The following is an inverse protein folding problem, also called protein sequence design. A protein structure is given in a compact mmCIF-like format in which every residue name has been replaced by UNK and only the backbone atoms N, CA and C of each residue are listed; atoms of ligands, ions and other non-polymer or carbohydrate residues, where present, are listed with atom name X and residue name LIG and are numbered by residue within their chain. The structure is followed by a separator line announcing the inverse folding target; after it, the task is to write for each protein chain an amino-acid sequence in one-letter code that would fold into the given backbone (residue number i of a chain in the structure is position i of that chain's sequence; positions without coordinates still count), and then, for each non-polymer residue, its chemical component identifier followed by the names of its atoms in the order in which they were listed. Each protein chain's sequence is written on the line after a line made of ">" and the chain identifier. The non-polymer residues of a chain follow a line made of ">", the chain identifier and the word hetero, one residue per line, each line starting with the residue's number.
data_IF_616511228039
#
_entry.id   IF_616511228039
#
_cell.length_a   1.000
_cell.length_b   1.000
_cell.length_c   1.000
_cell.angle_alpha   90.00
_cell.angle_beta   90.00
_cell.angle_gamma   90.00
#
_symmetry.space_group_name_H-M   'P 1'
#
loop_
_entity.id
_entity.type
_entity.pdbx_description
1 polymer ?
#
# COMPACT_ATOMS: atom_id res chain seq x y z
N UNK A 1 23.11 -5.70 -41.42
CA UNK A 1 22.15 -4.99 -41.44
C UNK A 1 21.26 -5.86 -41.10
N UNK A 2 20.66 -6.30 -39.67
CA UNK A 2 19.18 -6.59 -39.11
C UNK A 2 19.23 -6.25 -38.04
N UNK A 3 18.90 -4.84 -37.30
CA UNK A 3 18.46 -4.20 -36.11
C UNK A 3 17.48 -5.28 -35.14
N UNK A 4 16.79 -5.47 -34.48
CA UNK A 4 16.28 -4.91 -33.72
C UNK A 4 14.45 -4.73 -34.25
N UNK A 5 14.05 -6.20 -33.23
CA UNK A 5 11.97 -5.90 -33.29
C UNK A 5 12.14 -6.52 -32.67
N UNK A 6 12.05 -6.44 -30.77
CA UNK A 6 11.17 -6.47 -29.88
C UNK A 6 11.51 -5.89 -28.36
N UNK A 7 11.33 -4.88 -28.47
CA UNK A 7 11.59 -4.30 -27.14
C UNK A 7 10.68 -3.00 -26.51
N UNK A 8 9.37 -3.34 -27.46
CA UNK A 8 7.72 -2.43 -26.78
C UNK A 8 6.85 -2.76 -25.81
N UNK A 9 7.05 -4.43 -25.61
CA UNK A 9 5.53 -4.89 -24.88
C UNK A 9 5.61 -5.04 -23.08
N UNK A 10 7.28 -4.76 -23.12
CA UNK A 10 7.51 -5.06 -21.49
C UNK A 10 7.23 -3.82 -20.35
N UNK A 11 7.32 -2.21 -20.86
CA UNK A 11 7.28 -0.91 -20.25
C UNK A 11 5.88 -0.57 -19.65
N UNK A 12 4.51 -0.94 -20.24
CA UNK A 12 3.41 -0.74 -20.17
C UNK A 12 2.99 -1.02 -18.94
N UNK A 13 3.47 -2.07 -18.12
CA UNK A 13 2.42 -2.82 -16.74
C UNK A 13 3.36 -1.81 -15.89
N UNK A 14 4.01 -1.17 -15.26
CA UNK A 14 4.79 -0.38 -14.01
C UNK A 14 3.45 0.71 -13.63
N UNK A 15 3.08 1.76 -14.75
CA UNK A 15 2.34 2.74 -14.61
C UNK A 15 0.83 2.41 -13.80
N UNK A 16 0.68 0.83 -14.11
CA UNK A 16 -0.82 0.96 -13.48
C UNK A 16 -1.36 0.50 -12.11
N UNK A 17 -0.27 0.43 -11.54
CA UNK A 17 -0.36 -0.59 -10.22
C UNK A 17 -0.67 1.66 -9.06
N UNK A 18 -0.12 1.92 -9.38
CA UNK A 18 -0.42 3.13 -8.29
C UNK A 18 -1.86 3.71 -8.95
N UNK A 19 -2.20 4.01 -10.27
CA UNK A 19 -3.48 4.14 -10.36
C UNK A 19 -4.82 3.19 -9.92
N UNK A 20 -4.48 1.92 -9.67
CA UNK A 20 -5.64 1.10 -9.20
C UNK A 20 -5.62 1.42 -7.94
N UNK A 21 -4.72 1.55 -7.17
CA UNK A 21 -4.15 1.44 -5.66
C UNK A 21 -5.57 2.77 -5.66
N UNK A 22 -4.83 3.83 -5.81
CA UNK A 22 -5.72 5.14 -5.68
C UNK A 22 -7.28 5.00 -5.87
N UNK A 23 -7.57 4.31 -7.56
CA UNK A 23 -8.85 3.97 -7.44
C UNK A 23 -9.68 2.97 -6.30
N UNK A 24 -9.10 1.84 -5.85
CA UNK A 24 -9.09 0.75 -4.49
C UNK A 24 -9.32 2.06 -3.21
N UNK A 25 -8.75 2.79 -3.40
CA UNK A 25 -8.52 3.71 -1.78
C UNK A 25 -9.93 4.51 -2.42
N UNK A 26 -10.20 5.52 -2.97
CA UNK A 26 -11.40 5.95 -3.55
C UNK A 26 -12.74 5.49 -3.54
N UNK A 27 -12.63 4.39 -3.66
CA UNK A 27 -14.06 3.43 -4.01
C UNK A 27 -14.17 2.92 -2.28
N UNK A 28 -13.38 2.46 -1.37
CA UNK A 28 -13.10 2.42 -0.18
C UNK A 28 -13.87 3.13 0.59
N UNK A 29 -13.51 4.39 0.17
CA UNK A 29 -13.82 6.16 1.33
C UNK A 29 -15.23 6.28 1.02
N UNK A 30 -15.63 5.88 -0.60
CA UNK A 30 -16.99 6.67 -0.95
C UNK A 30 -17.66 5.19 -0.54
N UNK A 31 -17.69 4.20 -0.43
CA UNK A 31 -18.45 3.16 0.18
C UNK A 31 -18.53 3.60 1.34
N UNK A 32 -17.48 3.46 2.25
CA UNK A 32 -17.50 3.40 3.73
C UNK A 32 -18.33 4.78 3.96
N UNK A 33 -18.18 5.88 3.32
CA UNK A 33 -19.25 6.84 3.58
C UNK A 33 -20.55 7.24 3.30
N UNK A 34 -20.70 5.99 2.66
CA UNK A 34 -22.70 5.82 2.28
C UNK A 34 -22.64 4.57 3.32
N UNK A 35 -22.13 3.90 3.74
CA UNK A 35 -22.02 2.96 4.49
C UNK A 35 -22.31 3.39 5.73
N UNK A 36 -21.34 4.38 6.40
CA UNK A 36 -21.86 5.28 7.38
C UNK A 36 -22.99 6.04 7.62
N UNK A 37 -23.71 6.51 6.63
CA UNK A 37 -25.40 6.76 6.44
C UNK A 37 -26.54 5.79 7.04
N UNK A 38 -25.93 4.30 7.21
CA UNK A 38 -26.98 3.49 7.49
C UNK A 38 -27.63 2.51 6.69
N UNK A 39 -27.42 3.09 5.55
CA UNK A 39 -28.20 2.22 4.30
C UNK A 39 -27.50 0.80 4.39
N UNK A 40 -28.01 -0.47 4.45
CA UNK A 40 -27.38 -1.30 4.02
C UNK A 40 -26.03 -1.47 5.20
N UNK A 41 -25.80 -0.94 5.68
CA UNK A 41 -24.58 -0.84 6.08
C UNK A 41 -23.99 -1.94 6.76
N UNK A 42 -24.59 -2.97 7.11
CA UNK A 42 -23.38 -4.74 7.28
C UNK A 42 -22.96 -5.49 5.71
N UNK A 43 -23.96 -4.66 4.73
CA UNK A 43 -23.60 -5.52 3.69
C UNK A 43 -22.40 -4.52 2.67
N UNK A 44 -23.13 -3.26 3.06
CA UNK A 44 -21.52 -2.57 2.44
C UNK A 44 -20.51 -2.74 3.10
N UNK A 45 -20.25 -2.77 4.36
CA UNK A 45 -18.70 -3.21 5.09
C UNK A 45 -17.83 -4.22 4.51
N UNK A 46 -18.96 -5.68 4.29
CA UNK A 46 -18.26 -6.40 3.54
C UNK A 46 -18.10 -6.60 2.21
N UNK A 47 -18.76 -5.57 1.22
CA UNK A 47 -18.18 -5.52 0.13
C UNK A 47 -16.91 -3.88 0.29
N UNK A 48 -16.77 -2.97 1.63
CA UNK A 48 -15.78 -2.11 1.26
C UNK A 48 -14.72 -2.71 2.06
N UNK A 49 -14.55 -3.92 2.94
CA UNK A 49 -13.16 -4.88 3.14
C UNK A 49 -13.01 -5.76 1.85
N UNK A 50 -13.84 -5.96 1.14
CA UNK A 50 -13.60 -6.69 -0.16
C UNK A 50 -12.75 -5.63 -1.06
N UNK A 51 -13.56 -4.91 -1.35
CA UNK A 51 -12.20 -3.20 -2.35
C UNK A 51 -10.86 -3.42 -1.99
N UNK A 52 -10.84 -2.92 -0.59
CA UNK A 52 -9.66 -2.77 0.34
C UNK A 52 -9.02 -3.58 0.35
N UNK A 53 -9.30 -5.53 0.29
CA UNK A 53 -8.26 -5.89 0.41
C UNK A 53 -8.07 -6.32 -0.86
N UNK A 54 -8.60 -6.15 -2.12
CA UNK A 54 -8.07 -6.38 -3.40
C UNK A 54 -7.01 -5.27 -3.89
N UNK A 55 -7.12 -4.05 -3.08
CA UNK A 55 -6.40 -3.07 -3.25
C UNK A 55 -4.61 -3.37 -2.71
N UNK A 56 -4.92 -4.16 -1.63
CA UNK A 56 -4.06 -4.56 -0.53
C UNK A 56 -3.57 -5.77 -1.49
N UNK A 57 -4.10 -6.24 -2.06
CA UNK A 57 -3.63 -7.70 -2.45
C UNK A 57 -2.57 -7.41 -3.92
N UNK A 58 -3.19 -6.14 -4.73
CA UNK A 58 -2.98 -5.85 -5.94
C UNK A 58 -1.29 -4.88 -5.39
N UNK A 59 -1.56 -4.14 -4.47
CA UNK A 59 -0.16 -3.18 -4.11
C UNK A 59 0.99 -4.10 -3.73
N UNK A 60 0.19 -4.97 -2.86
CA UNK A 60 1.37 -6.28 -2.27
C UNK A 60 1.98 -6.99 -3.06
N UNK A 61 1.26 -7.39 -4.39
CA UNK A 61 1.49 -8.28 -5.50
C UNK A 61 2.60 -7.74 -6.49
N UNK A 62 2.29 -6.38 -6.49
CA UNK A 62 3.22 -5.17 -7.30
C UNK A 62 4.71 -5.38 -6.43
N UNK A 63 4.60 -5.00 -5.11
CA UNK A 63 5.85 -4.90 -4.77
C UNK A 63 6.80 -6.29 -4.74
N UNK A 64 6.26 -7.17 -4.15
CA UNK A 64 6.65 -8.82 -4.35
C UNK A 64 7.11 -8.66 -5.69
N UNK A 65 6.39 -8.79 -6.83
CA UNK A 65 7.09 -8.65 -8.71
C UNK A 65 8.29 -8.10 -8.80
N UNK A 66 8.16 -6.85 -8.02
CA UNK A 66 9.35 -6.26 -7.91
C UNK A 66 10.75 -6.85 -7.41
N UNK A 67 10.24 -7.17 -6.39
CA UNK A 67 11.45 -7.67 -5.44
C UNK A 67 12.10 -9.15 -5.87
N UNK A 68 11.26 -9.80 -6.60
CA UNK A 68 11.64 -11.22 -7.17
C UNK A 68 12.71 -10.70 -8.51
N UNK A 69 12.04 -9.49 -9.28
CA UNK A 69 12.89 -8.77 -10.23
C UNK A 69 14.35 -8.81 -9.84
N UNK A 70 14.74 -8.36 -8.35
CA UNK A 70 15.81 -7.23 -7.86
C UNK A 70 16.57 -8.80 -7.25
N UNK A 71 16.00 -9.69 -7.24
CA UNK A 71 17.07 -10.83 -6.27
C UNK A 71 17.06 -11.95 -7.54
N UNK A 72 16.38 -12.34 -8.32
CA UNK A 72 16.54 -13.15 -9.44
C UNK A 72 16.80 -12.13 -10.77
N UNK A 73 17.76 -11.01 -10.96
CA UNK A 73 18.12 -10.94 -12.44
C UNK A 73 18.60 -12.07 -12.85
N UNK A 74 17.93 -12.36 -13.63
CA UNK A 74 18.97 -13.46 -14.93
C UNK A 74 19.86 -14.34 -14.55
N UNK A 75 20.34 -15.38 -14.12
CA UNK A 75 20.75 -16.50 -14.33
C UNK A 75 22.00 -16.93 -13.14
N UNK A 76 21.40 -16.09 -11.83
CA UNK A 76 22.66 -16.72 -10.92
C UNK A 76 21.69 -17.10 -9.36
N UNK A 77 21.22 -18.38 -9.29
CA UNK A 77 20.71 -18.60 -8.00
C UNK A 77 21.51 -19.10 -7.28
N UNK A 78 22.65 -18.21 -6.63
CA UNK A 78 22.88 -18.29 -5.09
C UNK A 78 23.00 -17.23 -4.74
N UNK A 79 22.17 -17.21 -3.36
CA UNK A 79 22.61 -16.10 -2.24
C UNK A 79 21.70 -15.85 -1.36
N UNK A 80 21.87 -16.50 -0.31
CA UNK A 80 21.53 -15.59 0.79
C UNK A 80 20.26 -15.93 1.22
N UNK A 81 19.45 -16.71 1.20
CA UNK A 81 17.50 -17.40 2.42
C UNK A 81 17.93 -16.53 3.84
N UNK A 82 19.13 -15.36 4.18
CA UNK A 82 19.51 -15.19 5.61
C UNK A 82 19.09 -13.76 6.10
N UNK A 83 18.30 -12.99 5.37
CA UNK A 83 17.88 -11.47 5.93
C UNK A 83 16.24 -12.12 5.92
N UNK A 84 15.88 -12.20 7.07
CA UNK A 84 14.12 -12.02 7.69
C UNK A 84 13.68 -11.02 7.52
N UNK A 85 14.00 -10.02 7.78
CA UNK A 85 13.71 -8.62 7.75
C UNK A 85 13.60 -7.60 6.59
N UNK A 86 13.76 -8.46 5.45
CA UNK A 86 13.37 -7.41 4.23
C UNK A 86 12.43 -8.16 3.00
N UNK A 87 12.34 -9.49 2.87
CA UNK A 87 10.96 -9.95 2.07
C UNK A 87 10.08 -10.00 3.12
N UNK A 88 9.60 -10.24 4.53
CA UNK A 88 8.85 -10.80 5.13
C UNK A 88 7.58 -9.74 5.32
N UNK A 89 7.88 -8.83 5.66
CA UNK A 89 7.19 -7.53 5.57
C UNK A 89 6.56 -7.16 4.52
N UNK A 90 7.35 -7.19 2.89
CA UNK A 90 6.43 -7.11 2.10
C UNK A 90 5.10 -8.06 1.49
N UNK A 91 5.48 -9.17 2.03
CA UNK A 91 4.98 -10.35 1.76
C UNK A 91 3.34 -10.39 2.55
N UNK A 92 3.67 -9.66 3.97
CA UNK A 92 2.96 -9.38 4.84
C UNK A 92 0.85 -8.50 4.53
N UNK A 93 1.93 -7.36 3.50
CA UNK A 93 0.60 -6.72 2.70
C UNK A 93 -0.12 -7.89 1.80
N UNK A 94 0.16 -8.75 1.22
CA UNK A 94 -0.61 -9.18 0.09
C UNK A 94 -0.95 -10.46 0.91
N UNK A 95 -0.80 -11.06 2.10
CA UNK A 95 -0.86 -12.15 2.74
C UNK A 95 -2.67 -11.39 3.37
N UNK A 96 -2.34 -9.96 3.73
CA UNK A 96 -3.26 -9.35 4.34
C UNK A 96 -4.54 -9.32 3.48
N UNK A 97 -4.11 -8.72 2.49
CA UNK A 97 -4.96 -8.77 1.27
C UNK A 97 -5.78 -10.13 0.77
N UNK A 98 -5.31 -11.09 0.77
CA UNK A 98 -5.79 -12.18 0.05
C UNK A 98 -6.78 -13.08 1.69
N UNK A 99 -6.13 -12.49 2.54
CA UNK A 99 -6.53 -13.04 3.63
C UNK A 99 -7.94 -11.73 4.16
N UNK A 100 -8.05 -10.52 3.72
CA UNK A 100 -9.27 -9.55 3.59
C UNK A 100 -10.08 -10.32 2.47
N UNK A 101 -9.84 -10.62 1.29
CA UNK A 101 -10.80 -11.42 0.55
C UNK A 101 -11.90 -12.19 1.35
N UNK A 102 -10.86 -13.14 1.49
CA UNK A 102 -11.39 -14.72 2.04
C UNK A 102 -12.52 -14.03 3.14
N UNK A 103 -12.26 -13.32 4.39
CA UNK A 103 -12.90 -12.51 5.28
C UNK A 103 -14.22 -11.79 4.47
N UNK A 104 -13.66 -11.22 3.78
CA UNK A 104 -14.99 -10.57 3.29
C UNK A 104 -15.77 -11.62 2.29
N UNK A 105 -15.53 -12.25 2.24
CA UNK A 105 -16.69 -13.30 1.03
C UNK A 105 -17.42 -13.56 2.19
N UNK A 106 -16.72 -14.31 2.95
CA UNK A 106 -17.42 -14.91 4.03
C UNK A 106 -18.43 -14.42 5.10
N UNK A 107 -17.88 -12.79 5.05
CA UNK A 107 -18.93 -11.78 6.09
C UNK A 107 -20.03 -11.61 4.87
N UNK A 108 -20.14 -11.97 3.64
CA UNK A 108 -20.65 -11.51 2.56
C UNK A 108 -22.02 -12.71 2.40
N UNK A 109 -21.67 -14.13 3.15
CA UNK A 109 -22.28 -15.34 2.97
C UNK A 109 -23.01 -15.33 4.39
N UNK A 110 -22.99 -14.02 5.24
CA UNK A 110 -23.96 -14.20 6.68
C UNK A 110 -23.09 -14.42 7.97
N UNK A 111 -22.07 -14.92 7.56
CA UNK A 111 -21.59 -15.80 8.80
C UNK A 111 -20.76 -14.49 9.92
N UNK A 112 -21.26 -14.12 10.50
CA UNK A 112 -21.01 -13.08 11.75
C UNK A 112 -20.16 -12.21 11.21
N UNK A 113 -20.51 -11.37 10.24
CA UNK A 113 -20.22 -10.17 9.58
C UNK A 113 -18.94 -9.19 10.25
N UNK A 114 -19.87 -9.13 11.28
CA UNK A 114 -19.15 -8.22 12.27
C UNK A 114 -17.60 -8.56 12.53
N UNK A 115 -17.89 -9.49 13.03
CA UNK A 115 -16.57 -9.60 13.81
C UNK A 115 -15.49 -10.12 12.78
N UNK A 116 -15.82 -10.75 11.67
CA UNK A 116 -15.02 -10.97 10.58
C UNK A 116 -14.27 -10.04 10.16
N UNK A 117 -15.45 -8.42 9.23
CA UNK A 117 -14.74 -7.49 8.98
C UNK A 117 -14.00 -6.92 10.18
N UNK A 118 -14.11 -6.63 11.07
CA UNK A 118 -13.20 -6.18 12.40
C UNK A 118 -12.11 -6.98 12.65
N UNK A 119 -11.64 -8.38 12.39
CA UNK A 119 -10.61 -8.89 12.31
C UNK A 119 -9.76 -8.69 10.98
N UNK A 120 -10.24 -8.60 9.96
CA UNK A 120 -10.04 -8.05 8.36
C UNK A 120 -9.40 -6.68 8.81
N UNK A 121 -9.93 -5.66 9.49
CA UNK A 121 -9.39 -4.21 9.37
C UNK A 121 -8.35 -4.67 10.33
N UNK A 122 -7.98 -5.43 11.80
CA UNK A 122 -7.21 -5.51 12.23
C UNK A 122 -5.37 -5.93 11.50
N UNK A 123 -6.19 -7.07 10.78
CA UNK A 123 -5.17 -7.34 10.09
C UNK A 123 -4.45 -6.49 9.09
N UNK A 124 -5.44 -5.85 8.39
CA UNK A 124 -5.03 -4.59 7.38
C UNK A 124 -4.27 -3.49 8.30
N UNK A 125 -4.89 -3.10 9.60
CA UNK A 125 -4.01 -2.17 10.06
C UNK A 125 -2.64 -2.62 10.69
N UNK A 126 -2.77 -3.74 11.12
CA UNK A 126 -1.16 -4.87 11.40
C UNK A 126 -0.52 -4.78 10.01
N UNK A 127 -0.54 -5.37 8.79
CA UNK A 127 0.01 -5.09 7.32
C UNK A 127 0.48 -3.59 7.34
N UNK A 128 -0.36 -2.71 7.31
CA UNK A 128 0.40 -0.89 7.11
C UNK A 128 1.37 -0.86 8.43
N UNK A 129 0.89 -1.11 9.78
CA UNK A 129 2.28 -0.43 10.63
C UNK A 129 3.25 -1.56 10.02
N UNK A 130 3.59 -3.05 9.40
CA UNK A 130 4.38 -3.07 9.45
C UNK A 130 5.23 -2.74 8.00
N UNK A 131 4.18 -2.56 6.81
CA UNK A 131 4.99 -1.69 5.58
C UNK A 131 5.83 -0.58 6.16
N UNK A 132 4.99 0.15 7.02
CA UNK A 132 5.42 1.28 7.63
C UNK A 132 7.23 1.00 7.82
N UNK A 133 7.06 0.40 8.74
CA UNK A 133 8.66 0.22 9.63
C UNK A 133 9.61 -0.48 8.69
N UNK A 134 8.92 -1.20 7.69
CA UNK A 134 10.21 -1.80 6.30
C UNK A 134 10.73 -0.30 5.67
N UNK A 135 9.85 0.41 5.70
CA UNK A 135 10.33 2.15 5.00
C UNK A 135 11.21 3.00 5.97
N UNK A 136 11.18 2.51 7.01
CA UNK A 136 12.09 3.21 8.14
C UNK A 136 13.15 2.41 8.16
N UNK A 137 13.14 1.49 7.89
CA UNK A 137 14.53 0.13 7.93
C UNK A 137 15.46 0.39 6.77
N UNK A 138 15.05 0.96 5.86
CA UNK A 138 15.24 1.34 4.58
C UNK A 138 15.70 2.25 4.45
N UNK A 139 15.16 3.20 5.28
CA UNK A 139 15.93 4.80 5.44
C UNK A 139 17.25 4.85 6.22
N UNK A 140 17.01 3.80 7.02
CA UNK A 140 18.16 3.61 8.29
C UNK A 140 19.48 3.40 7.56
N UNK A 141 19.39 1.93 6.43
CA UNK A 141 19.84 1.45 5.67
C UNK A 141 20.82 2.37 4.59
N UNK A 142 19.93 3.07 4.20
CA UNK A 142 19.99 4.16 3.00
C UNK A 142 21.03 5.19 4.03
N UNK A 143 21.24 5.98 5.21
CA UNK A 143 21.89 6.67 6.03
C UNK A 143 23.31 6.03 6.13
N UNK A 144 22.83 4.82 6.55
CA UNK A 144 24.19 3.63 6.84
C UNK A 144 25.38 3.78 5.99
N UNK A 145 24.44 3.94 4.76
CA UNK A 145 25.22 3.77 3.19
C UNK A 145 25.32 5.18 2.96
N UNK A 146 24.81 5.59 3.02
CA UNK A 146 25.50 7.42 2.92
C UNK A 146 26.79 7.90 3.65
N UNK A 147 26.06 7.74 5.08
CA UNK A 147 27.45 7.61 5.63
C UNK A 147 29.24 6.86 5.42
N UNK A 148 29.16 6.22 4.52
CA UNK A 148 29.57 5.39 4.11
C UNK A 148 29.95 5.93 2.28
N UNK A 149 29.26 6.37 2.37
CA UNK A 149 30.02 6.99 0.49
C UNK A 149 30.33 8.22 0.59
N UNK A 150 31.27 9.11 0.18
CA UNK A 150 31.86 10.14 0.40
C UNK A 150 30.89 11.37 0.12
N UNK A 151 31.48 12.72 0.64
CA UNK A 151 30.43 13.48 0.26
C UNK A 151 30.28 14.61 -0.83
N UNK A 152 29.68 13.88 -1.78
CA UNK A 152 29.10 14.67 -2.87
C UNK A 152 27.45 15.41 -2.76
N UNK A 153 28.01 16.82 -2.89
CA UNK A 153 26.81 17.99 -3.07
C UNK A 153 25.85 17.40 -3.18
N UNK A 154 25.12 17.17 -2.31
CA UNK A 154 23.42 16.95 -2.56
C UNK A 154 22.31 18.47 -3.29
N UNK A 155 22.17 18.37 -3.71
CA UNK A 155 20.56 19.24 -4.04
C UNK A 155 19.46 19.48 -2.96
N UNK A 156 19.39 20.72 -2.47
CA UNK A 156 18.20 20.62 -1.07
C UNK A 156 16.91 20.43 -1.51
N UNK A 157 16.20 19.59 -2.53
CA UNK A 157 15.23 18.85 -2.99
C UNK A 157 15.50 17.53 -3.09
N UNK A 158 16.60 16.66 -2.61
CA UNK A 158 16.54 15.19 -2.43
C UNK A 158 16.44 15.08 -0.78
N UNK A 159 17.07 16.32 0.11
CA UNK A 159 16.49 16.11 1.51
C UNK A 159 14.77 16.17 1.14
N UNK A 160 14.58 17.89 1.00
CA UNK A 160 13.23 17.64 1.15
C UNK A 160 12.25 16.53 0.53
N UNK A 161 13.21 15.81 -0.44
CA UNK A 161 11.93 14.70 -0.93
C UNK A 161 11.98 12.99 0.35
N UNK A 162 13.15 13.18 0.71
CA UNK A 162 13.08 12.25 1.95
C UNK A 162 12.31 12.43 3.10
N UNK A 163 12.02 13.87 3.80
CA UNK A 163 11.56 14.25 4.23
C UNK A 163 10.29 14.00 4.23
N UNK A 164 9.31 14.23 2.92
CA UNK A 164 8.30 14.27 2.33
C UNK A 164 7.89 12.76 3.02
N UNK A 165 8.58 11.93 2.28
CA UNK A 165 8.30 10.56 2.34
C UNK A 165 8.63 9.98 3.65
N UNK A 166 9.03 10.10 4.82
CA UNK A 166 9.37 10.11 6.08
C UNK A 166 7.75 10.41 6.78
N UNK A 167 7.16 11.36 6.34
CA UNK A 167 6.45 11.67 7.15
C UNK A 167 4.69 11.09 6.38
N UNK A 168 5.15 10.89 5.36
CA UNK A 168 3.80 9.56 4.90
C UNK A 168 4.02 8.52 5.42
N UNK A 169 5.44 8.02 5.61
CA UNK A 169 5.24 6.58 6.23
C UNK A 169 4.66 6.90 8.13
N UNK A 170 5.02 7.98 8.45
CA UNK A 170 4.14 7.86 9.89
C UNK A 170 2.68 8.31 10.13
N UNK A 171 2.36 8.73 8.74
CA UNK A 171 0.39 8.72 9.06
C UNK A 171 0.19 7.73 8.62
N UNK A 172 0.35 6.27 7.96
CA UNK A 172 0.26 4.85 7.59
C UNK A 172 0.25 4.40 8.74
N UNK A 173 1.61 4.88 9.26
CA UNK A 173 1.78 3.60 10.78
C UNK A 173 0.60 4.02 11.57
N UNK A 174 0.30 5.25 12.08
CA UNK A 174 -0.35 6.19 13.00
C UNK A 174 -1.94 5.46 12.55
N UNK A 175 -2.33 5.72 10.87
CA UNK A 175 -3.13 4.98 10.60
C UNK A 175 -4.13 3.68 10.99
N UNK A 176 -3.00 2.73 10.65
CA UNK A 176 -2.79 1.45 10.73
C UNK A 176 -2.85 0.96 12.13
N UNK A 177 -2.09 1.91 13.06
CA UNK A 177 -2.47 1.34 14.64
C UNK A 177 -3.96 2.13 15.08
N UNK A 178 -4.73 2.61 14.57
CA UNK A 178 -5.79 3.72 14.85
C UNK A 178 -6.72 2.48 14.29
N UNK A 179 -6.67 2.07 12.81
CA UNK A 179 -7.54 0.95 12.79
C UNK A 179 -7.55 -0.08 13.38
N UNK A 180 -6.21 -0.93 14.05
CA UNK A 180 -6.24 -2.13 14.84
C UNK A 180 -6.82 -1.51 16.00
N UNK A 181 -7.06 -0.20 16.70
CA UNK A 181 -7.91 -0.47 17.83
C UNK A 181 -9.48 0.56 17.46
N UNK A 182 -9.71 0.38 16.43
CA UNK A 182 -11.15 0.51 16.30
C UNK A 182 -11.94 -0.79 15.78
N UNK A 183 -10.51 -1.81 15.21
CA UNK A 183 -11.41 -2.93 15.29
C UNK A 183 -11.47 -3.92 16.28
N UNK A 184 -10.67 -3.89 17.54
CA UNK A 184 -10.62 -4.16 18.84
C UNK A 184 -11.57 -3.94 19.65
N UNK A 185 -11.92 -2.07 19.14
CA UNK A 185 -13.01 -1.95 19.91
C UNK A 185 -14.56 -2.27 19.41
N UNK A 186 -14.56 -2.84 18.09
CA UNK A 186 -15.83 -3.56 17.30
C UNK A 186 -16.05 -4.68 17.41
N UNK A 187 -14.94 -5.58 18.32
CA UNK A 187 -15.14 -7.09 18.40
C UNK A 187 -15.39 -6.59 20.09
N UNK A 188 -15.51 -6.34 20.65
CA UNK A 188 -15.74 -6.03 22.24
C UNK A 188 -17.20 -5.84 22.08
N UNK A 189 -17.64 -4.70 21.26
CA UNK A 189 -18.90 -4.21 21.04
C UNK A 189 -19.84 -3.67 22.51
N UNK A 190 -18.95 -3.13 23.28
CA UNK A 190 -18.65 -2.62 24.36
C UNK A 190 -18.90 -0.85 24.44
N UNK A 191 -19.26 -0.24 23.21
CA UNK A 191 -18.55 1.13 23.08
C UNK A 191 -19.71 1.03 21.38
N UNK A 192 -20.64 1.78 21.31
CA UNK A 192 -21.62 2.47 20.40
C UNK A 192 -21.75 0.80 19.08
N UNK A 193 -22.21 1.54 17.99
CA UNK A 193 -22.40 0.84 16.57
C UNK A 193 -21.16 0.01 16.06
N UNK A 194 -20.97 -1.35 16.44
CA UNK A 194 -19.53 -1.76 15.71
C UNK A 194 -19.38 -1.99 14.64
N UNK A 195 -20.42 -1.57 13.71
CA UNK A 195 -20.53 -1.28 11.98
C UNK A 195 -19.42 -0.29 11.87
N UNK A 196 -20.21 1.15 11.97
CA UNK A 196 -19.79 2.37 12.19
C UNK A 196 -17.87 2.61 12.67
N UNK A 197 -17.60 1.95 13.57
CA UNK A 197 -16.57 1.70 14.06
C UNK A 197 -15.64 1.50 12.46
N UNK A 198 -15.61 0.37 12.53
CA UNK A 198 -15.18 -0.64 11.20
C UNK A 198 -15.39 0.12 9.94
N UNK A 199 -16.21 0.92 9.80
CA UNK A 199 -16.53 1.59 8.30
C UNK A 199 -15.25 2.67 8.44
N UNK A 200 -15.68 3.18 9.72
CA UNK A 200 -14.36 4.21 10.28
C UNK A 200 -12.73 4.16 9.95
N UNK A 201 -12.39 2.98 10.66
CA UNK A 201 -11.49 2.45 10.49
C UNK A 201 -11.00 2.07 8.38
N UNK A 202 -11.95 1.55 8.10
CA UNK A 202 -11.86 1.37 6.44
C UNK A 202 -11.98 2.83 6.12
N UNK A 203 -12.10 3.69 6.19
CA UNK A 203 -12.35 5.26 5.36
C UNK A 203 -10.92 5.64 6.00
N UNK A 204 -10.27 5.38 7.18
CA UNK A 204 -9.03 6.15 7.66
C UNK A 204 -8.05 5.24 6.80
N UNK A 205 -7.76 4.08 6.74
CA UNK A 205 -7.19 3.21 5.91
C UNK A 205 -7.05 3.66 4.44
N UNK A 206 -8.39 3.46 3.32
CA UNK A 206 -9.06 3.72 2.70
C UNK A 206 -8.20 5.43 2.41
N UNK A 207 -8.20 6.48 3.12
CA UNK A 207 -7.36 7.51 3.13
C UNK A 207 -6.22 7.80 2.71
N UNK A 208 -5.75 6.38 3.67
CA UNK A 208 -4.32 6.67 3.40
C UNK A 208 -3.53 5.94 1.97
N UNK A 209 -4.36 5.02 1.49
CA UNK A 209 -4.34 4.68 0.32
C UNK A 209 -3.90 5.26 -0.86
N UNK A 210 -4.69 6.75 -0.58
CA UNK A 210 -4.68 7.22 -1.49
C UNK A 210 -3.80 8.30 -1.57
N UNK A 211 -3.37 8.61 -0.33
CA UNK A 211 -1.99 9.32 -0.68
C UNK A 211 -1.10 8.63 -1.14
N UNK A 212 -0.75 7.63 -1.07
CA UNK A 212 0.10 6.47 -1.41
C UNK A 212 0.50 6.40 -2.85
N UNK A 213 -1.34 6.30 -3.29
CA UNK A 213 -1.15 5.87 -4.47
C UNK A 213 -0.69 7.24 -5.82
N UNK A 214 -1.63 8.24 -4.59
CA UNK A 214 -1.13 9.71 -5.75
C UNK A 214 0.54 10.09 -5.91
N UNK A 215 1.22 9.38 -4.51
CA UNK A 215 2.21 9.99 -4.44
C UNK A 215 3.23 9.00 -5.59
N UNK A 216 3.16 8.11 -5.44
CA UNK A 216 3.63 6.92 -7.01
C UNK A 216 3.49 7.72 -8.45
N UNK A 217 2.36 7.97 -8.86
CA UNK A 217 1.56 8.41 -9.96
C UNK A 217 2.44 9.61 -9.98
N UNK A 218 2.38 11.02 -9.28
CA UNK A 218 2.84 12.36 -9.38
C UNK A 218 4.58 11.85 -9.53
N UNK A 219 4.96 10.98 -9.21
CA UNK A 219 6.71 10.58 -9.81
C UNK A 219 6.95 10.15 -11.00
N UNK A 220 5.89 9.39 -11.79
CA UNK A 220 5.85 9.16 -12.84
C UNK A 220 5.60 10.30 -14.00
N UNK A 221 4.27 11.24 -13.52
CA UNK A 221 4.01 12.54 -14.69
C UNK A 221 5.10 13.20 -14.34
N UNK A 222 5.76 13.20 -13.55
CA UNK A 222 6.97 14.29 -13.81
C UNK A 222 8.34 13.69 -14.61
N UNK A 223 8.32 12.54 -14.84
CA UNK A 223 9.34 11.80 -16.03
C UNK A 223 8.81 12.30 -17.17
N UNK A 224 7.74 12.82 -17.50
CA UNK A 224 6.65 12.48 -18.80
C UNK A 224 6.78 14.29 -19.38
N UNK A 225 7.49 15.20 -18.51
CA UNK A 225 7.19 16.56 -18.98
C UNK A 225 8.61 16.24 -19.85
N UNK A 226 9.02 15.96 -21.20
CA UNK A 226 10.21 16.55 -21.60
C UNK A 226 10.81 17.96 -21.43
N UNK A 227 11.56 18.38 -21.34
CA UNK A 227 12.01 19.81 -21.59
C UNK A 227 12.08 20.37 -22.84
N UNK A 228 11.50 21.79 -22.51
CA UNK A 228 11.28 22.38 -24.35
C UNK A 228 12.93 22.17 -24.34
N UNK A 229 12.79 21.85 -26.26
CA UNK A 229 13.67 22.30 -27.01
C UNK A 229 14.19 23.71 -26.92
N UNK A 230 15.13 24.16 -26.12
CA UNK A 230 15.65 25.13 -26.62
C UNK A 230 16.48 25.13 -28.01
N UNK A 231 15.20 25.63 -29.41
CA UNK A 231 15.61 25.84 -30.50
C UNK A 231 16.44 27.21 -29.99
N UNK A 232 17.72 26.99 -30.58
CA UNK A 232 18.90 27.71 -31.07
C UNK A 232 18.43 28.23 -32.73
N UNK A 233 18.11 29.58 -32.71
CA UNK A 233 19.00 30.40 -34.17
C UNK A 233 18.87 31.29 -33.65
#
# INVERSE_FOLDING_TARGET
>A
MSMTHSEIMVTEHRSYGGFIDAAGGIATVILAIIGLTGMHATMLLSVVTIIFAASLLIQGGTMLSEYARLIFPTGTATGSMDHPFSGGTLSSVFIAGATGIVLGILALLGMSSVILSAVAVIAFGAAMVLSSNAVLGMHEMRMASMRNAQPQTYTGSEMLAAEMATGSAGIQAVAGLGAIVLGILAIIGSVGNPVALSLVALLGLGGTLIMTGTSLSGVVAGFMHPAPETSQS
#
